data_IF_533440388415
#
_entry.id   IF_533440388415
#
_cell.length_a   1.000
_cell.length_b   1.000
_cell.length_c   1.000
_cell.angle_alpha   90.00
_cell.angle_beta   90.00
_cell.angle_gamma   90.00
#
_symmetry.space_group_name_H-M   'P 1'
#
loop_
_entity.id
_entity.type
_entity.pdbx_description
1 polymer ?
#
# COMPACT_ATOMS: atom_id res chain seq x y z
N UNK A 1 5.11 -25.36 -73.79
CA UNK A 1 4.69 -24.75 -72.08
C UNK A 1 5.03 -25.10 -71.48
N UNK A 2 6.18 -23.84 -70.72
CA UNK A 2 6.61 -24.48 -69.29
C UNK A 2 5.63 -23.33 -68.57
N UNK A 3 5.34 -24.29 -67.57
CA UNK A 3 4.14 -23.60 -66.07
C UNK A 3 5.34 -22.81 -65.13
N UNK A 4 5.06 -21.64 -64.70
CA UNK A 4 5.55 -20.77 -64.11
C UNK A 4 4.94 -20.99 -62.77
N UNK A 5 5.98 -21.34 -61.37
CA UNK A 5 5.28 -21.87 -60.58
C UNK A 5 4.89 -20.49 -59.42
N UNK A 6 3.70 -19.92 -59.41
CA UNK A 6 3.26 -19.05 -58.45
C UNK A 6 3.76 -19.60 -57.01
N UNK A 7 4.90 -18.97 -56.51
CA UNK A 7 5.36 -18.50 -54.96
C UNK A 7 4.47 -17.66 -54.54
N UNK A 8 3.84 -17.54 -53.69
CA UNK A 8 3.03 -16.66 -52.92
C UNK A 8 2.45 -17.12 -51.45
N UNK A 9 3.97 -17.08 -51.05
CA UNK A 9 3.51 -16.96 -49.05
C UNK A 9 3.65 -15.31 -48.47
N UNK A 10 2.27 -15.08 -49.17
CA UNK A 10 2.22 -13.58 -48.43
C UNK A 10 1.78 -14.16 -46.70
N UNK A 11 2.39 -14.09 -45.92
CA UNK A 11 2.09 -14.32 -44.33
C UNK A 11 1.26 -13.29 -44.08
N UNK A 12 0.31 -13.08 -44.28
CA UNK A 12 -0.55 -11.74 -43.99
C UNK A 12 0.34 -10.92 -42.62
N UNK A 13 0.59 -10.08 -42.60
CA UNK A 13 0.92 -9.04 -41.55
C UNK A 13 0.58 -9.24 -40.77
N UNK A 14 0.34 -9.19 -39.54
CA UNK A 14 -0.41 -9.32 -37.91
C UNK A 14 -0.34 -7.66 -37.83
N UNK A 15 -2.03 -7.37 -38.08
CA UNK A 15 -1.94 -6.00 -37.68
C UNK A 15 -0.99 -5.86 -36.13
N UNK A 16 -0.21 -4.36 -35.72
CA UNK A 16 0.24 -4.64 -34.16
C UNK A 16 -0.89 -4.30 -33.41
N UNK A 17 -0.88 -4.97 -32.48
CA UNK A 17 -1.31 -5.09 -30.96
C UNK A 17 -1.78 -3.33 -30.58
N UNK A 18 -3.05 -3.20 -29.98
CA UNK A 18 -2.91 -1.99 -29.40
C UNK A 18 -2.57 -1.69 -28.65
N UNK A 19 -1.81 -0.66 -28.81
CA UNK A 19 -1.23 0.09 -26.96
C UNK A 19 -2.02 1.25 -27.49
N UNK A 20 -3.09 1.75 -26.54
CA UNK A 20 -3.64 2.98 -26.14
C UNK A 20 -3.35 3.83 -25.60
N UNK A 21 -2.16 3.70 -24.26
CA UNK A 21 -1.84 4.85 -23.40
C UNK A 21 -0.47 4.81 -23.87
N UNK A 22 0.24 4.42 -24.79
CA UNK A 22 1.87 4.37 -25.67
C UNK A 22 2.87 4.32 -25.07
N UNK A 23 2.38 3.30 -23.42
CA UNK A 23 3.48 2.91 -22.72
C UNK A 23 4.70 1.92 -23.25
N UNK A 24 4.35 1.55 -24.66
CA UNK A 24 5.38 0.43 -25.26
C UNK A 24 4.97 -0.94 -24.86
N UNK A 25 3.62 -1.53 -24.11
CA UNK A 25 3.14 -2.56 -23.58
C UNK A 25 1.46 -2.47 -24.38
N UNK A 26 1.01 -3.69 -25.23
CA UNK A 26 -0.04 -3.40 -25.77
C UNK A 26 -0.71 -3.78 -24.62
N UNK A 27 -2.77 -3.56 -25.01
CA UNK A 27 -3.40 -3.52 -24.05
C UNK A 27 -3.75 -5.08 -23.54
N UNK A 28 -3.40 -5.66 -24.59
CA UNK A 28 -3.99 -7.10 -24.07
C UNK A 28 -2.49 -7.62 -23.12
N UNK A 29 -2.00 -7.59 -23.48
CA UNK A 29 -0.42 -7.84 -23.04
C UNK A 29 -1.00 -7.48 -21.51
N UNK A 30 -1.22 -5.89 -20.93
CA UNK A 30 -1.53 -5.43 -19.76
C UNK A 30 -2.37 -6.39 -19.41
N UNK A 31 -3.20 -6.10 -19.79
CA UNK A 31 -4.75 -7.31 -19.34
C UNK A 31 -3.85 -8.72 -19.01
N UNK A 32 -3.78 -9.23 -19.46
CA UNK A 32 -3.40 -10.61 -19.03
C UNK A 32 -2.09 -10.62 -18.28
N UNK A 33 -1.19 -9.96 -17.92
CA UNK A 33 -0.35 -10.08 -16.85
C UNK A 33 -1.15 -9.29 -15.38
N UNK A 34 -1.82 -8.57 -15.32
CA UNK A 34 -3.06 -7.51 -14.56
C UNK A 34 -3.86 -9.12 -13.98
N UNK A 35 -4.27 -9.73 -14.96
CA UNK A 35 -5.27 -10.81 -14.41
C UNK A 35 -3.98 -11.60 -13.95
N UNK A 36 -3.02 -12.66 -14.51
CA UNK A 36 -2.41 -13.65 -13.82
C UNK A 36 -1.81 -13.09 -12.62
N UNK A 37 -1.77 -11.84 -12.26
CA UNK A 37 -0.45 -12.01 -11.01
C UNK A 37 -1.65 -11.01 -10.18
N UNK A 38 -2.62 -10.81 -10.25
CA UNK A 38 -4.06 -10.25 -9.62
C UNK A 38 -3.93 -10.89 -7.77
N UNK A 39 -3.57 -10.31 -6.89
CA UNK A 39 -3.98 -9.86 -5.47
C UNK A 39 -5.11 -10.62 -5.09
N UNK A 40 -4.60 -11.30 -3.81
CA UNK A 40 -5.94 -11.67 -3.26
C UNK A 40 -5.83 -10.95 -2.21
N UNK A 41 -7.19 -10.31 -1.86
CA UNK A 41 -7.26 -8.62 -0.85
C UNK A 41 -7.96 -10.21 0.38
N UNK A 42 -7.27 -9.42 1.51
CA UNK A 42 -8.27 -10.26 2.51
C UNK A 42 -8.43 -8.80 3.68
N UNK A 43 -9.75 -8.91 3.49
CA UNK A 43 -10.47 -7.14 4.14
C UNK A 43 -11.19 -7.70 5.59
N UNK A 44 -11.13 -7.11 6.32
CA UNK A 44 -12.57 -7.11 7.66
C UNK A 44 -13.79 -7.08 7.04
N UNK A 45 -14.69 -7.88 7.54
CA UNK A 45 -16.23 -8.43 7.39
C UNK A 45 -16.46 -7.02 8.18
N UNK A 46 -16.33 -6.77 9.14
CA UNK A 46 -16.69 -4.91 9.95
C UNK A 46 -16.04 -3.85 9.38
N UNK A 47 -15.26 -3.82 8.23
CA UNK A 47 -14.85 -2.69 8.06
C UNK A 47 -15.87 -1.59 7.77
N UNK A 48 -15.80 -0.06 7.79
CA UNK A 48 -16.95 0.39 7.30
C UNK A 48 -17.26 1.00 5.75
N UNK A 49 -16.05 0.67 5.19
CA UNK A 49 -16.15 0.70 3.49
C UNK A 49 -15.91 -0.96 3.19
N UNK A 50 -16.66 -1.91 3.10
CA UNK A 50 -16.98 -3.52 3.36
C UNK A 50 -15.95 -4.02 2.15
N UNK A 51 -15.60 -3.14 1.03
CA UNK A 51 -14.81 -4.02 -0.17
C UNK A 51 -14.53 -2.21 -1.18
N UNK A 52 -13.43 -2.55 -1.46
CA UNK A 52 -12.72 -1.68 -2.72
C UNK A 52 -13.98 -0.70 -3.68
N UNK A 53 -14.45 0.14 -3.79
CA UNK A 53 -14.98 1.18 -4.60
C UNK A 53 -15.20 0.80 -6.26
N UNK A 54 -15.97 1.21 -7.00
CA UNK A 54 -15.78 1.22 -8.31
C UNK A 54 -16.49 2.91 -8.37
N UNK A 55 -15.87 3.00 -9.25
CA UNK A 55 -15.98 4.93 -9.79
C UNK A 55 -16.52 4.84 -10.60
N UNK A 56 -17.74 6.28 -11.20
CA UNK A 56 -18.46 6.60 -12.29
C UNK A 56 -17.41 6.48 -13.58
N UNK A 57 -17.37 6.30 -14.45
CA UNK A 57 -16.61 6.37 -15.80
C UNK A 57 -16.29 7.73 -16.19
N UNK A 58 -15.51 8.63 -16.73
CA UNK A 58 -15.54 9.57 -17.71
C UNK A 58 -16.02 10.77 -17.53
N UNK A 59 -15.59 11.02 -16.08
CA UNK A 59 -15.74 12.22 -15.10
C UNK A 59 -14.47 12.48 -14.55
N UNK A 60 -14.30 13.70 -14.22
CA UNK A 60 -12.75 13.89 -13.93
C UNK A 60 -13.38 13.74 -11.85
N UNK A 61 -13.86 13.96 -11.77
CA UNK A 61 -14.44 14.31 -10.32
C UNK A 61 -14.84 12.93 -9.45
N UNK A 62 -13.95 12.15 -8.55
CA UNK A 62 -13.99 10.73 -8.32
C UNK A 62 -15.60 10.50 -7.86
N UNK A 63 -16.60 9.89 -8.26
CA UNK A 63 -17.93 9.73 -7.79
C UNK A 63 -17.96 8.13 -7.50
N UNK A 64 -17.64 7.50 -6.15
CA UNK A 64 -18.12 6.31 -5.89
C UNK A 64 -19.64 6.17 -6.61
N UNK A 65 -19.81 4.91 -7.09
CA UNK A 65 -20.32 3.89 -8.09
C UNK A 65 -21.47 2.87 -7.15
N UNK A 66 -20.46 2.27 -6.68
CA UNK A 66 -20.53 1.03 -5.89
C UNK A 66 -19.73 0.34 -4.65
N UNK A 67 -18.99 -0.43 -3.93
CA UNK A 67 -18.71 -0.70 -3.31
C UNK A 67 -18.71 -2.26 -3.44
N UNK A 68 -17.74 -2.45 -4.77
CA UNK A 68 -18.25 -3.89 -5.02
C UNK A 68 -17.39 -4.72 -5.36
N UNK A 69 -15.98 -4.66 -5.23
CA UNK A 69 -14.59 -5.39 -5.21
C UNK A 69 -13.87 -4.80 -6.56
N UNK A 70 -14.17 -3.99 -7.35
CA UNK A 70 -13.21 -3.58 -8.55
C UNK A 70 -11.73 -3.01 -7.84
N UNK A 71 -10.95 -3.47 -9.05
CA UNK A 71 -9.77 -3.05 -8.86
C UNK A 71 -8.98 -2.59 -9.99
N UNK A 72 -8.43 -1.09 -10.10
CA UNK A 72 -7.71 -0.74 -10.71
C UNK A 72 -6.24 -0.67 -10.88
N UNK A 73 -6.09 -1.69 -12.17
CA UNK A 73 -4.92 -2.16 -12.13
C UNK A 73 -3.95 -1.26 -13.16
N UNK A 74 -2.66 -0.90 -13.23
CA UNK A 74 -1.42 -0.11 -14.21
C UNK A 74 -0.48 -1.16 -14.76
N UNK A 75 -0.36 -1.20 -15.73
CA UNK A 75 1.00 -1.95 -16.03
C UNK A 75 1.93 -0.67 -16.40
N UNK A 76 3.30 -1.22 -16.60
CA UNK A 76 4.64 -0.41 -17.00
C UNK A 76 5.74 -0.57 -16.92
N UNK A 77 6.51 -0.69 -18.53
CA UNK A 77 7.66 -1.15 -18.38
C UNK A 77 8.80 -0.08 -17.96
N UNK A 78 9.76 -1.07 -17.36
CA UNK A 78 11.03 -0.37 -16.54
C UNK A 78 11.49 0.27 -17.94
N UNK A 79 12.01 1.78 -17.90
CA UNK A 79 12.49 2.29 -18.67
C UNK A 79 14.04 2.13 -18.35
N UNK A 80 14.63 1.34 -17.51
CA UNK A 80 16.43 1.09 -17.37
C UNK A 80 16.44 -0.48 -17.52
N UNK A 81 14.97 -1.13 -17.37
CA UNK A 81 15.48 -2.41 -17.07
C UNK A 81 14.71 -3.19 -18.60
N UNK A 82 15.09 -3.56 -19.47
CA UNK A 82 13.79 -4.22 -20.23
C UNK A 82 13.94 -5.57 -19.76
N UNK A 83 12.44 -6.18 -20.56
CA UNK A 83 11.57 -6.88 -20.15
C UNK A 83 11.50 -7.30 -18.53
N UNK A 84 11.55 -5.98 -17.52
CA UNK A 84 10.95 -5.80 -16.13
C UNK A 84 9.42 -4.98 -16.19
N UNK A 85 8.67 -5.38 -15.80
CA UNK A 85 7.20 -4.68 -15.98
C UNK A 85 6.77 -4.43 -14.88
N UNK A 86 6.26 -3.61 -13.96
CA UNK A 86 5.41 -3.03 -12.87
C UNK A 86 4.09 -3.06 -12.76
N UNK A 87 3.28 -4.06 -12.40
CA UNK A 87 2.08 -4.09 -11.74
C UNK A 87 1.59 -3.57 -10.99
N UNK A 88 1.28 -2.47 -10.96
CA UNK A 88 0.52 -1.93 -9.79
C UNK A 88 -1.38 -1.78 -9.50
N UNK A 89 -1.94 -2.18 -8.50
CA UNK A 89 -3.18 -2.77 -8.20
C UNK A 89 -3.52 -1.29 -6.96
N UNK A 90 -4.50 -1.15 -7.57
CA UNK A 90 -4.85 0.17 -6.69
C UNK A 90 -5.99 -0.17 -5.94
N UNK A 91 -6.51 -0.24 -4.91
CA UNK A 91 -7.56 -0.51 -4.27
C UNK A 91 -8.62 0.93 -3.58
N UNK A 92 -9.37 1.25 -4.22
CA UNK A 92 -9.88 2.61 -4.28
C UNK A 92 -11.16 2.50 -2.99
N UNK A 93 -11.53 3.46 -2.32
CA UNK A 93 -12.08 3.47 -0.81
C UNK A 93 -13.12 4.13 -0.82
N UNK A 94 -14.24 4.33 -0.72
CA UNK A 94 -15.50 5.32 -0.36
C UNK A 94 -14.78 6.17 0.04
N UNK A 95 -14.09 6.11 1.49
CA UNK A 95 -13.63 6.59 2.78
C UNK A 95 -13.14 5.74 3.48
N UNK A 96 -12.15 6.35 4.08
CA UNK A 96 -11.19 5.98 5.59
C UNK A 96 -11.65 6.25 6.55
N UNK A 97 -11.72 5.42 7.74
CA UNK A 97 -13.07 5.42 8.64
C UNK A 97 -12.04 5.43 10.07
N UNK A 98 -10.78 5.53 9.91
CA UNK A 98 -9.50 4.95 11.05
C UNK A 98 -10.43 6.69 12.07
N UNK A 99 -9.39 6.66 12.97
CA UNK A 99 -9.53 7.68 13.71
C UNK A 99 -9.12 9.28 13.28
N UNK A 100 -8.39 9.62 11.94
CA UNK A 100 -8.60 10.57 11.09
C UNK A 100 -9.49 10.45 9.74
N UNK A 101 -10.40 9.38 9.81
CA UNK A 101 -10.72 9.14 8.81
C UNK A 101 -11.72 10.18 8.15
N UNK A 102 -11.31 10.25 6.81
CA UNK A 102 -11.93 10.96 5.73
C UNK A 102 -12.70 10.54 4.34
N UNK A 103 -13.27 11.31 3.49
CA UNK A 103 -13.52 10.72 1.71
C UNK A 103 -12.63 9.95 1.43
N UNK A 104 -12.58 8.83 0.45
CA UNK A 104 -11.77 8.82 -0.26
C UNK A 104 -10.49 8.35 0.05
N UNK A 105 -10.20 6.78 -0.09
CA UNK A 105 -8.87 6.80 0.31
C UNK A 105 -8.51 5.72 -1.14
N UNK A 106 -7.04 5.77 -1.00
CA UNK A 106 -6.46 5.00 -2.44
C UNK A 106 -5.07 4.40 -2.20
N UNK A 107 -5.02 3.41 -1.84
CA UNK A 107 -4.21 2.56 -1.42
C UNK A 107 -3.88 1.42 -2.45
N UNK A 108 -2.45 0.84 -2.39
CA UNK A 108 -1.85 0.02 -3.35
C UNK A 108 -1.19 -1.04 -3.07
N UNK A 109 -0.90 -2.16 -3.64
CA UNK A 109 -0.14 -2.74 -3.58
C UNK A 109 0.93 -2.95 -5.23
N UNK A 110 2.23 -3.74 -5.12
CA UNK A 110 2.33 -3.73 -6.83
C UNK A 110 3.32 -4.58 -6.71
N UNK A 111 3.59 -4.98 -7.97
CA UNK A 111 4.55 -6.38 -8.16
C UNK A 111 5.48 -5.94 -9.40
N UNK A 112 6.99 -6.05 -9.23
CA UNK A 112 8.05 -6.00 -10.19
C UNK A 112 8.07 -7.49 -10.76
N UNK A 113 7.69 -7.61 -12.21
CA UNK A 113 7.86 -9.02 -12.58
C UNK A 113 8.94 -8.66 -13.73
N UNK A 114 9.26 -9.74 -14.22
CA UNK A 114 10.39 -10.42 -15.31
C UNK A 114 8.94 -10.68 -16.65
N UNK A 115 9.31 -10.56 -17.89
CA UNK A 115 8.82 -11.02 -18.51
C UNK A 115 9.49 -11.19 -20.01
N UNK A 116 9.63 -12.43 -19.73
CA UNK A 116 10.33 -13.39 -20.90
C UNK A 116 9.36 -13.65 -21.80
N UNK A 117 9.64 -12.35 -23.14
CA UNK A 117 8.59 -13.02 -24.46
C UNK A 117 6.90 -12.50 -24.13
N UNK A 118 5.85 -13.52 -22.96
CA UNK A 118 4.67 -13.20 -22.91
C UNK A 118 3.84 -13.68 -21.63
N UNK A 119 3.20 -13.06 -21.27
CA UNK A 119 2.31 -13.34 -20.05
C UNK A 119 2.11 -14.66 -19.51
N UNK A 120 2.89 -15.86 -19.88
CA UNK A 120 2.62 -17.03 -19.52
C UNK A 120 4.16 -17.47 -19.12
N UNK A 121 4.90 -16.82 -19.61
CA UNK A 121 6.50 -16.52 -19.19
C UNK A 121 6.66 -15.87 -18.32
N UNK A 122 5.63 -15.24 -18.02
CA UNK A 122 5.96 -13.84 -16.57
C UNK A 122 6.44 -14.80 -15.62
N UNK A 123 7.34 -14.27 -14.32
CA UNK A 123 7.65 -14.00 -13.05
C UNK A 123 7.05 -12.54 -12.52
N UNK A 124 6.60 -12.82 -11.71
CA UNK A 124 7.09 -11.70 -10.28
C UNK A 124 8.64 -12.05 -9.69
N UNK A 125 9.24 -10.80 -9.16
CA UNK A 125 10.08 -10.94 -8.88
C UNK A 125 10.13 -10.51 -7.19
N UNK A 126 9.58 -9.44 -7.20
CA UNK A 126 8.93 -8.52 -5.90
C UNK A 126 7.63 -8.25 -5.77
N UNK A 127 7.10 -8.26 -4.62
CA UNK A 127 6.16 -7.20 -3.91
C UNK A 127 6.43 -6.66 -3.54
N UNK A 128 5.31 -5.14 -3.31
CA UNK A 128 5.06 -3.94 -2.32
C UNK A 128 3.89 -3.81 -2.14
N UNK A 129 3.87 -3.71 -0.42
CA UNK A 129 2.49 -3.38 -0.25
C UNK A 129 2.75 -1.94 0.53
N UNK A 130 1.75 -0.72 0.16
CA UNK A 130 1.92 0.36 0.85
C UNK A 130 0.95 0.37 1.87
N UNK A 131 1.78 0.28 2.87
CA UNK A 131 0.79 1.09 4.43
C UNK A 131 0.63 2.15 5.02
N UNK A 132 0.09 3.20 4.96
CA UNK A 132 0.72 4.15 5.61
C UNK A 132 1.61 5.41 4.64
N UNK A 133 1.81 5.06 3.42
CA UNK A 133 2.80 5.57 2.42
C UNK A 133 2.55 6.80 2.63
N UNK A 134 3.62 7.28 2.12
CA UNK A 134 3.64 9.24 2.47
C UNK A 134 3.47 9.86 3.68
N UNK A 135 2.75 9.05 4.68
CA UNK A 135 2.83 9.51 6.04
C UNK A 135 3.85 9.72 6.59
N UNK A 136 4.01 10.05 7.85
CA UNK A 136 5.03 10.02 9.47
C UNK A 136 5.07 8.72 9.54
N UNK A 137 3.99 8.10 9.13
CA UNK A 137 3.97 6.56 9.53
C UNK A 137 3.82 5.51 8.92
N UNK A 138 4.53 5.64 7.86
CA UNK A 138 4.82 4.68 6.66
C UNK A 138 5.07 3.64 6.91
N UNK A 139 4.42 2.41 6.89
CA UNK A 139 4.96 1.14 7.11
C UNK A 139 4.62 0.24 5.75
N UNK A 140 4.77 0.70 4.94
CA UNK A 140 5.24 0.11 3.20
C UNK A 140 6.61 -0.58 3.61
N UNK A 141 6.39 -2.01 3.22
CA UNK A 141 7.15 -2.72 2.85
C UNK A 141 7.52 -3.69 1.41
N UNK A 142 8.60 -4.30 1.47
CA UNK A 142 9.00 -5.07 0.12
C UNK A 142 9.47 -6.44 0.51
N UNK A 143 9.15 -7.65 -0.08
CA UNK A 143 9.36 -8.92 0.20
C UNK A 143 9.66 -9.34 -1.67
N UNK A 144 10.42 -10.27 -1.23
CA UNK A 144 10.45 -11.55 -2.60
C UNK A 144 9.55 -12.07 -3.15
N UNK A 145 8.93 -12.09 -4.31
CA UNK A 145 8.07 -12.50 -4.53
C UNK A 145 8.17 -14.32 -3.87
N UNK A 146 8.91 -14.69 -4.57
CA UNK A 146 9.08 -16.08 -3.32
C UNK A 146 8.74 -16.25 -1.98
N UNK A 147 9.36 -15.22 -0.92
CA UNK A 147 8.95 -14.91 0.01
C UNK A 147 7.58 -15.24 0.68
N UNK A 148 6.73 -14.73 -0.06
CA UNK A 148 5.27 -14.64 -0.37
C UNK A 148 4.70 -15.81 -0.88
N UNK A 149 5.11 -16.52 -1.47
CA UNK A 149 4.88 -17.64 -2.29
C UNK A 149 4.32 -16.75 -3.87
N UNK A 150 4.48 -16.41 -4.49
CA UNK A 150 3.70 -15.55 -5.47
C UNK A 150 4.24 -15.19 -6.24
N UNK A 151 5.39 -15.87 -7.33
CA UNK A 151 6.30 -15.93 -8.03
C UNK A 151 5.08 -16.30 -9.74
N UNK A 152 4.34 -17.00 -9.76
CA UNK A 152 3.77 -17.07 -10.59
C UNK A 152 1.90 -16.47 -10.40
N UNK A 153 1.68 -16.36 -9.67
CA UNK A 153 0.54 -15.57 -9.42
C UNK A 153 0.46 -14.44 -8.29
N UNK A 154 -1.05 -13.85 -8.13
CA UNK A 154 -1.18 -12.81 -7.04
C UNK A 154 -0.89 -12.94 -5.90
N UNK A 155 -0.24 -12.03 -4.71
CA UNK A 155 -0.24 -12.55 -3.44
C UNK A 155 -1.27 -12.09 -2.78
N UNK A 156 -1.46 -12.98 -1.39
CA UNK A 156 -2.43 -12.64 -0.50
C UNK A 156 -1.55 -11.32 0.22
N UNK A 157 -3.08 -10.27 0.82
CA UNK A 157 -2.72 -8.94 0.72
C UNK A 157 -3.66 -8.71 1.73
N UNK A 158 -3.31 -8.19 2.96
CA UNK A 158 -3.71 -8.26 4.18
C UNK A 158 -4.36 -6.49 4.29
N UNK A 159 -5.25 -5.85 4.48
CA UNK A 159 -6.08 -5.42 4.54
C UNK A 159 -6.14 -4.41 6.11
N UNK A 160 -5.72 -3.39 6.49
CA UNK A 160 -6.00 -3.28 7.80
C UNK A 160 -7.92 -2.54 8.07
N UNK A 161 -8.36 -2.78 9.00
CA UNK A 161 -9.25 -2.09 8.98
C UNK A 161 -9.58 -0.97 9.52
N UNK A 162 -10.41 -0.08 8.52
CA UNK A 162 -10.86 1.35 8.78
C UNK A 162 -9.59 2.19 7.95
N UNK A 163 -8.31 2.38 7.59
CA UNK A 163 -7.81 2.55 7.75
C UNK A 163 -7.25 2.10 5.71
N UNK A 164 -7.27 1.17 5.98
CA UNK A 164 -6.88 0.15 4.36
C UNK A 164 -5.04 0.15 3.83
N UNK A 165 -4.66 0.17 4.70
CA UNK A 165 -3.02 -0.08 4.37
C UNK A 165 -2.75 -1.36 4.26
N UNK A 166 -2.01 -1.73 3.20
CA UNK A 166 -2.00 -3.14 2.62
C UNK A 166 -0.40 -3.60 3.24
N UNK A 167 -0.76 -5.17 3.33
CA UNK A 167 -0.02 -6.12 4.25
C UNK A 167 0.27 -7.40 3.17
N UNK A 168 1.83 -7.61 3.24
CA UNK A 168 2.02 -8.62 2.82
C UNK A 168 2.19 -9.93 3.83
N UNK A 169 1.69 -9.45 4.96
CA UNK A 169 1.22 -11.17 6.36
C UNK A 169 0.34 -10.50 7.14
N UNK A 170 -0.54 -11.08 7.73
CA UNK A 170 -1.10 -10.46 9.14
C UNK A 170 -0.03 -10.34 10.00
N UNK A 171 1.00 -10.67 10.00
CA UNK A 171 1.92 -10.42 11.43
C UNK A 171 2.32 -9.10 10.74
N UNK A 172 2.56 -9.07 10.03
CA UNK A 172 3.13 -7.27 9.44
C UNK A 172 1.92 -6.33 9.67
N UNK A 173 0.92 -6.79 9.18
CA UNK A 173 -0.67 -5.74 10.04
C UNK A 173 -0.30 -5.62 11.29
N UNK A 174 -0.74 -6.79 12.19
CA UNK A 174 -0.56 -6.44 13.45
C UNK A 174 1.06 -5.45 13.94
N UNK A 175 1.56 -4.75 13.34
CA UNK A 175 2.98 -4.63 13.76
C UNK A 175 2.70 -3.46 12.57
N UNK A 176 1.75 -2.53 11.90
CA UNK A 176 1.51 -1.56 11.45
C UNK A 176 1.67 -0.19 12.15
N UNK A 177 1.17 1.16 11.42
CA UNK A 177 1.44 2.00 12.48
C UNK A 177 -0.35 2.04 13.36
N UNK A 178 0.20 1.82 14.57
CA UNK A 178 -0.84 2.13 15.52
C UNK A 178 -2.42 2.08 15.03
N UNK A 179 -3.13 1.24 15.56
CA UNK A 179 -4.71 0.66 15.48
C UNK A 179 -4.83 0.07 14.14
N UNK A 180 -3.96 -0.11 13.32
CA UNK A 180 -3.85 -1.61 12.42
C UNK A 180 -4.25 -2.78 12.84
N UNK A 181 -5.34 -3.35 12.43
CA UNK A 181 -6.19 -4.49 12.98
C UNK A 181 -6.58 -5.81 11.26
N UNK A 182 -6.26 -6.58 11.02
CA UNK A 182 -6.46 -7.35 10.18
C UNK A 182 -6.89 -8.94 10.86
N UNK A 183 -7.79 -8.47 11.51
CA UNK A 183 -9.23 -9.58 12.57
C UNK A 183 -10.07 -9.86 11.75
N UNK A 184 -10.40 -10.77 11.79
CA UNK A 184 -11.81 -11.22 11.46
C UNK A 184 -11.97 -11.07 9.24
N UNK A 185 -10.83 -11.38 9.04
CA UNK A 185 -10.60 -11.17 7.55
C UNK A 185 -11.07 -12.13 6.58
N UNK A 186 -11.89 -11.83 5.38
CA UNK A 186 -12.31 -12.52 4.47
C UNK A 186 -12.11 -12.58 2.97
N UNK A 187 -11.51 -13.50 2.44
CA UNK A 187 -11.34 -12.85 0.82
C UNK A 187 -12.45 -12.28 -0.09
N UNK A 188 -11.44 -11.04 -0.46
CA UNK A 188 -12.40 -10.31 -1.58
C UNK A 188 -12.87 -11.17 -2.22
N UNK A 189 -13.98 -10.59 -2.78
CA UNK A 189 -14.24 -11.35 -4.67
C UNK A 189 -14.23 -9.97 -5.55
N UNK A 190 -13.07 -10.13 -6.16
CA UNK A 190 -12.44 -9.25 -7.22
C UNK A 190 -13.64 -9.13 -8.30
N UNK A 191 -14.32 -8.12 -8.52
CA UNK A 191 -15.58 -8.09 -9.55
C UNK A 191 -14.70 -7.93 -10.74
N UNK A 192 -13.50 -7.35 -10.83
CA UNK A 192 -13.30 -6.54 -12.13
C UNK A 192 -11.90 -5.54 -11.72
N UNK A 193 -10.96 -6.08 -12.83
CA UNK A 193 -9.69 -5.46 -12.60
C UNK A 193 -9.96 -4.56 -13.69
N UNK A 194 -9.41 -3.10 -13.40
CA UNK A 194 -10.12 -2.07 -14.75
C UNK A 194 -8.47 -1.82 -15.00
N UNK A 195 -7.63 -1.55 -16.28
CA UNK A 195 -6.48 -0.93 -16.71
C UNK A 195 -6.75 0.58 -16.74
N UNK A 196 -6.32 1.15 -15.78
CA UNK A 196 -6.37 2.75 -15.90
C UNK A 196 -5.45 3.12 -16.68
N UNK A 197 -4.41 2.41 -17.34
CA UNK A 197 -3.70 3.36 -18.26
C UNK A 197 -2.58 4.13 -17.64
N UNK A 198 -1.76 4.95 -18.11
CA UNK A 198 -0.42 5.74 -17.99
C UNK A 198 -1.34 6.82 -17.21
N UNK A 199 -0.80 8.25 -16.43
CA UNK A 199 -1.21 9.46 -16.29
C UNK A 199 -1.44 10.16 -17.19
N UNK A 200 -0.64 10.15 -18.13
CA UNK A 200 -0.72 10.93 -19.27
C UNK A 200 -1.95 10.35 -20.37
N UNK A 201 -2.22 9.38 -20.39
CA UNK A 201 -3.02 8.76 -21.52
C UNK A 201 -3.84 8.04 -20.53
N UNK A 202 -5.12 7.66 -19.57
CA UNK A 202 -5.81 7.37 -18.90
C UNK A 202 -6.67 6.61 -19.87
N UNK A 203 -7.15 4.98 -19.33
CA UNK A 203 -7.96 4.23 -20.22
C UNK A 203 -9.10 3.87 -18.83
N UNK A 204 -9.62 3.43 -20.17
CA UNK A 204 -11.25 2.92 -19.52
C UNK A 204 -12.36 4.01 -18.85
N UNK A 205 -11.80 4.99 -19.61
CA UNK A 205 -12.69 6.19 -18.79
C UNK A 205 -12.35 6.70 -17.08
N UNK A 206 -11.01 6.54 -17.12
CA UNK A 206 -10.41 6.54 -15.31
C UNK A 206 -10.08 8.05 -15.35
N UNK A 207 -10.95 9.31 -16.09
CA UNK A 207 -10.30 10.43 -15.84
C UNK A 207 -10.25 11.46 -14.27
N UNK A 208 -11.01 10.65 -13.62
CA UNK A 208 -10.82 10.95 -12.11
C UNK A 208 -9.61 10.44 -11.49
N UNK A 209 -8.41 10.11 -12.08
CA UNK A 209 -7.33 9.99 -12.15
C UNK A 209 -6.58 10.90 -11.52
N UNK A 210 -6.98 12.15 -12.15
CA UNK A 210 -6.27 13.26 -12.49
C UNK A 210 -6.57 14.27 -11.47
N UNK A 211 -7.80 13.84 -10.66
CA UNK A 211 -8.49 14.85 -9.69
C UNK A 211 -7.54 15.36 -8.38
N UNK A 212 -7.62 16.21 -8.27
CA UNK A 212 -6.69 16.86 -7.23
C UNK A 212 -7.57 16.54 -5.56
N UNK A 213 -8.67 15.68 -5.62
CA UNK A 213 -9.49 15.68 -4.50
C UNK A 213 -9.07 14.39 -3.65
N UNK A 214 -7.96 13.88 -4.41
CA UNK A 214 -6.94 13.01 -3.81
C UNK A 214 -5.86 12.56 -4.02
N UNK A 215 -4.60 11.32 -3.54
CA UNK A 215 -3.11 11.53 -4.29
C UNK A 215 -2.98 10.68 -5.43
N UNK A 216 -3.35 9.82 -5.94
CA UNK A 216 -3.80 9.22 -7.01
C UNK A 216 -2.34 9.57 -7.90
N UNK A 217 -2.24 10.37 -8.35
CA UNK A 217 -1.22 11.11 -8.98
C UNK A 217 0.28 10.93 -9.23
N UNK A 218 -0.01 11.09 -7.70
CA UNK A 218 1.64 10.72 -7.05
C UNK A 218 2.23 9.36 -6.95
N UNK A 219 1.20 8.58 -7.15
CA UNK A 219 0.67 7.17 -6.55
C UNK A 219 1.29 6.52 -8.14
N UNK A 220 0.58 6.68 -8.92
CA UNK A 220 0.66 6.57 -10.81
C UNK A 220 1.98 6.37 -11.33
N UNK A 221 2.89 8.01 -10.92
CA UNK A 221 4.01 8.39 -11.79
C UNK A 221 5.20 7.73 -11.26
N UNK A 222 5.29 6.65 -9.95
CA UNK A 222 6.70 6.35 -9.31
C UNK A 222 6.38 4.93 -9.27
N UNK A 223 7.71 4.27 -9.74
CA UNK A 223 8.13 3.34 -9.41
C UNK A 223 8.20 3.27 -8.03
N UNK A 224 7.61 1.63 -7.59
CA UNK A 224 7.69 1.41 -5.80
C UNK A 224 9.20 0.85 -6.02
N UNK A 225 10.07 0.25 -7.06
CA UNK A 225 11.11 -0.67 -6.73
C UNK A 225 12.26 0.03 -7.50
N UNK A 226 12.91 0.96 -6.71
CA UNK A 226 14.05 1.64 -6.84
C UNK A 226 14.79 0.62 -6.54
N UNK A 227 16.49 1.12 -6.91
CA UNK A 227 17.22 0.69 -6.88
C UNK A 227 17.60 0.07 -5.40
N UNK A 228 17.46 1.29 -4.34
CA UNK A 228 18.06 0.80 -4.11
C UNK A 228 17.05 -0.11 -2.52
N UNK A 229 15.91 0.60 -3.15
CA UNK A 229 14.70 -0.54 -2.16
C UNK A 229 15.46 -2.20 -2.52
N UNK A 230 15.32 -2.50 -3.50
CA UNK A 230 15.65 -3.70 -4.24
C UNK A 230 16.85 -4.16 -3.47
N UNK A 231 18.16 -3.60 -3.74
CA UNK A 231 19.11 -3.53 -3.14
C UNK A 231 18.73 -3.83 -1.89
N UNK A 232 18.05 -3.37 -0.97
CA UNK A 232 17.93 -3.76 0.45
C UNK A 232 17.23 -5.04 0.97
N UNK A 233 16.18 -5.05 -0.22
CA UNK A 233 15.50 -6.56 0.15
C UNK A 233 16.30 -7.65 -0.18
N UNK A 234 17.60 -7.59 -1.12
CA UNK A 234 18.67 -8.20 -1.40
C UNK A 234 19.25 -8.95 -0.73
N UNK A 235 19.53 -8.21 0.27
CA UNK A 235 20.69 -8.51 1.46
C UNK A 235 20.09 -9.22 2.32
N UNK A 236 18.49 -9.31 2.51
CA UNK A 236 17.97 -9.89 3.42
C UNK A 236 17.90 -11.55 2.80
N UNK A 237 18.03 -12.71 4.24
CA UNK A 237 17.59 -13.96 3.22
C UNK A 237 16.45 -13.88 2.82
N UNK A 238 15.72 -14.99 2.08
CA UNK A 238 14.66 -14.89 1.11
C UNK A 238 13.52 -15.53 1.65
N UNK A 239 13.51 -15.34 3.12
CA UNK A 239 12.19 -15.43 3.92
C UNK A 239 11.82 -14.40 4.39
N UNK A 240 12.23 -12.83 4.17
CA UNK A 240 11.79 -11.94 4.89
C UNK A 240 11.37 -10.65 3.83
N UNK A 241 10.48 -9.86 4.36
CA UNK A 241 10.23 -8.83 4.22
C UNK A 241 11.27 -7.59 4.74
N UNK A 242 11.25 -6.75 3.74
CA UNK A 242 11.90 -5.25 4.32
C UNK A 242 10.84 -4.31 4.56
N UNK A 243 11.29 -3.06 5.38
CA UNK A 243 10.70 -1.76 5.56
C UNK A 243 10.93 -1.44 4.19
N UNK A 244 9.99 -0.48 3.42
CA UNK A 244 10.64 0.54 2.29
C UNK A 244 11.33 1.61 2.34
N UNK A 245 10.80 2.24 3.67
CA UNK A 245 11.09 3.36 3.93
C UNK A 245 12.03 3.74 5.60
N UNK A 246 13.16 2.78 6.26
CA UNK A 246 13.34 2.43 7.65
C UNK A 246 13.35 3.26 8.35
N UNK A 247 13.73 4.90 8.18
CA UNK A 247 14.12 6.04 8.49
C UNK A 247 12.98 6.55 8.91
N UNK A 248 11.09 5.95 8.77
CA UNK A 248 10.50 6.27 9.51
C UNK A 248 10.03 5.72 10.52
N UNK A 249 10.56 4.66 10.87
CA UNK A 249 10.20 3.27 12.15
C UNK A 249 10.66 4.15 13.58
N UNK A 250 11.27 4.92 13.51
CA UNK A 250 11.51 5.63 14.87
C UNK A 250 9.67 6.66 15.40
N UNK A 251 9.25 7.31 14.50
CA UNK A 251 8.18 7.71 14.66
C UNK A 251 7.01 6.57 14.72
N UNK A 252 6.49 5.64 14.42
CA UNK A 252 5.87 4.44 14.72
C UNK A 252 6.30 3.99 15.73
N UNK A 253 7.55 4.03 16.60
CA UNK A 253 7.70 3.19 17.68
C UNK A 253 7.42 4.04 19.10
N UNK A 254 7.06 5.21 18.37
CA UNK A 254 6.83 6.60 19.39
C UNK A 254 5.37 6.67 19.29
N UNK A 255 4.63 5.71 18.57
CA UNK A 255 3.04 6.20 18.07
C UNK A 255 2.16 4.99 18.73
N UNK A 256 3.32 3.56 18.28
CA UNK A 256 2.50 2.59 18.57
C UNK A 256 2.45 2.73 20.17
N UNK A 257 3.69 3.34 20.99
CA UNK A 257 4.09 3.14 22.38
C UNK A 257 2.84 4.30 22.92
N UNK A 258 2.66 5.52 22.60
CA UNK A 258 1.47 6.17 22.96
C UNK A 258 0.24 5.70 22.89
N UNK A 259 -0.24 4.81 21.61
CA UNK A 259 -1.38 3.96 21.88
C UNK A 259 -1.20 3.01 22.78
N UNK A 260 -0.38 2.26 22.87
CA UNK A 260 -0.44 1.36 24.08
C UNK A 260 -0.33 1.90 25.31
N UNK A 261 -0.22 3.38 25.74
CA UNK A 261 -0.09 4.07 26.64
C UNK A 261 -1.57 4.41 27.30
N UNK A 262 -2.51 4.54 26.12
CA UNK A 262 -3.84 5.25 25.91
C UNK A 262 -4.59 3.84 26.02
N UNK A 263 -4.69 3.15 25.43
CA UNK A 263 -5.61 1.64 25.12
C UNK A 263 -5.05 0.98 26.61
N UNK A 264 -4.03 0.39 27.97
CA UNK A 264 -4.08 0.17 28.77
C UNK A 264 -2.49 -0.72 28.34
N UNK A 265 -1.87 -0.38 29.68
CA UNK A 265 -0.35 -1.08 30.42
C UNK A 265 -0.12 -1.69 29.60
N UNK A 266 -0.33 -3.05 28.58
CA UNK A 266 -0.41 -4.51 28.81
C UNK A 266 0.68 -4.39 27.17
N UNK A 267 0.82 -3.48 26.35
CA UNK A 267 1.02 -3.92 25.00
C UNK A 267 2.98 -2.99 25.12
N UNK A 268 3.16 -2.49 26.04
CA UNK A 268 4.76 -1.96 25.90
C UNK A 268 5.92 -2.52 25.65
N UNK A 269 5.69 -3.62 26.67
CA UNK A 269 6.74 -5.02 26.25
C UNK A 269 6.61 -5.79 25.13
N UNK A 270 5.51 -6.30 24.84
CA UNK A 270 5.04 -6.48 23.30
C UNK A 270 6.00 -5.53 22.06
N UNK A 271 5.79 -4.79 21.75
CA UNK A 271 6.31 -3.64 20.62
C UNK A 271 7.70 -3.57 20.96
N UNK A 272 8.42 -3.75 22.46
CA UNK A 272 9.62 -3.80 22.04
C UNK A 272 10.13 -5.21 22.14
N UNK A 273 9.69 -6.30 22.11
CA UNK A 273 10.26 -7.79 21.63
C UNK A 273 10.04 -8.39 20.58
N UNK A 274 9.40 -7.01 19.50
CA UNK A 274 9.00 -7.39 18.34
C UNK A 274 10.13 -6.75 17.06
N UNK A 275 10.72 -5.68 18.09
CA UNK A 275 11.98 -5.82 17.05
C UNK A 275 13.22 -6.27 17.14
N UNK A 276 13.42 -7.38 18.17
CA UNK A 276 14.05 -8.60 18.03
C UNK A 276 14.27 -9.53 16.91
N UNK A 277 13.38 -10.07 16.47
CA UNK A 277 12.75 -10.38 14.98
C UNK A 277 13.79 -10.40 14.03
N UNK A 278 14.08 -8.86 14.30
CA UNK A 278 15.07 -8.09 12.80
C UNK A 278 16.23 -7.88 12.93
N UNK A 279 17.05 -8.00 14.19
CA UNK A 279 18.30 -7.88 14.95
C UNK A 279 18.80 -8.80 16.16
N UNK A 280 20.45 -9.27 15.99
CA UNK A 280 20.62 -9.53 16.95
C UNK A 280 21.90 -9.12 17.86
N UNK A 281 22.13 -9.71 18.86
CA UNK A 281 22.81 -9.56 19.98
C UNK A 281 23.81 -7.90 20.19
N UNK A 282 24.08 -7.23 19.27
CA UNK A 282 24.36 -5.47 19.65
C UNK A 282 23.55 -4.39 19.81
N UNK A 283 21.97 -5.08 20.17
CA UNK A 283 20.98 -3.83 20.18
C UNK A 283 20.42 -4.36 21.22
N UNK A 284 20.64 -4.95 21.92
CA UNK A 284 20.01 -4.92 23.49
C UNK A 284 20.77 -3.57 24.30
N UNK A 285 22.21 -3.63 24.62
CA UNK A 285 22.34 -2.07 25.22
C UNK A 285 21.56 -0.88 24.54
N UNK A 286 21.80 -0.74 23.31
CA UNK A 286 21.37 0.60 22.62
C UNK A 286 19.82 0.63 22.57
N UNK A 287 19.05 -0.94 23.15
CA UNK A 287 17.22 -0.70 23.22
C UNK A 287 17.71 -0.08 24.43
N UNK A 288 18.07 -1.00 25.13
CA UNK A 288 18.05 -0.25 27.08
C UNK A 288 18.12 0.78 26.70
N UNK A 289 19.12 1.79 26.27
CA UNK A 289 19.11 3.25 26.79
C UNK A 289 17.79 3.67 25.80
N UNK A 290 17.87 3.44 24.46
CA UNK A 290 16.86 4.57 23.91
C UNK A 290 15.49 3.96 24.34
N UNK A 291 15.10 3.10 25.02
CA UNK A 291 13.54 2.77 25.58
C UNK A 291 13.46 3.79 26.93
N UNK A 292 14.89 3.72 27.69
CA UNK A 292 14.85 4.43 29.18
C UNK A 292 14.48 5.87 28.68
N UNK A 293 15.05 5.87 27.69
CA UNK A 293 15.22 7.60 27.32
C UNK A 293 13.78 7.89 26.22
N UNK A 294 13.24 7.49 25.50
CA UNK A 294 11.98 7.31 25.08
C UNK A 294 10.85 7.50 26.37
N UNK A 295 10.74 6.04 26.81
CA UNK A 295 10.00 6.19 28.05
C UNK A 295 9.65 7.46 29.16
N UNK A 296 11.15 7.83 29.63
CA UNK A 296 11.31 9.27 30.24
C UNK A 296 10.51 10.48 29.54
N UNK A 297 11.01 10.39 28.07
CA UNK A 297 10.30 11.60 27.16
C UNK A 297 8.71 11.39 27.63
N UNK A 298 7.91 10.34 27.28
CA UNK A 298 6.68 10.58 27.00
C UNK A 298 6.02 10.68 28.36
N UNK A 299 6.81 9.86 29.55
CA UNK A 299 6.30 10.45 31.10
C UNK A 299 6.58 11.48 31.43
N UNK A 300 7.56 12.55 30.31
CA UNK A 300 7.37 13.88 30.73
C UNK A 300 6.45 14.73 29.79
N UNK A 301 5.79 14.20 28.43
CA UNK A 301 5.38 14.97 27.38
C UNK A 301 4.06 15.05 27.80
N UNK A 302 3.74 13.23 28.55
CA UNK A 302 2.25 13.40 29.26
C UNK A 302 1.94 14.23 30.75
N UNK A 303 2.72 14.43 31.00
CA UNK A 303 2.97 15.28 32.24
C UNK A 303 2.85 16.63 32.34
N UNK A 304 3.49 16.99 31.42
CA UNK A 304 3.13 18.33 30.77
C UNK A 304 1.85 18.63 29.83
N UNK A 305 1.30 17.95 29.28
CA UNK A 305 0.47 17.64 28.87
C UNK A 305 -1.00 17.67 29.86
N UNK A 306 -1.41 17.22 31.22
CA UNK A 306 -1.63 16.83 32.03
C UNK A 306 -2.04 18.36 32.94
N UNK A 307 -0.76 18.26 33.45
CA UNK A 307 -0.66 20.21 33.74
C UNK A 307 -1.06 21.35 33.11
N UNK A 308 -1.10 21.57 31.85
CA UNK A 308 -1.22 22.46 31.03
C UNK A 308 -2.99 22.05 30.75
N UNK A 309 -3.76 21.26 30.67
CA UNK A 309 -5.15 20.58 31.14
C UNK A 309 -5.45 20.84 32.39
N UNK A 310 -5.00 20.95 33.36
CA UNK A 310 -5.07 21.20 34.93
C UNK A 310 -5.61 22.19 35.12
N UNK A 311 -3.94 23.22 34.31
CA UNK A 311 -3.83 24.75 34.92
C UNK A 311 -5.37 25.57 34.14
N UNK A 312 -5.58 24.72 32.69
CA UNK A 312 -6.82 25.58 31.98
C UNK A 312 -8.44 25.31 32.45
N UNK A 313 -8.39 24.02 33.42
CA UNK A 313 -9.67 23.96 33.90
C UNK A 313 -9.71 24.47 35.45
N UNK A 314 -8.11 25.39 35.86
CA UNK A 314 -8.63 25.83 37.24
C UNK A 314 -8.77 27.51 36.56
N UNK A 315 -8.46 27.66 35.69
CA UNK A 315 -8.69 29.21 34.96
C UNK A 315 -10.26 29.17 34.71
N UNK A 316 -10.59 28.10 33.73
CA UNK A 316 -12.49 28.52 33.34
C UNK A 316 -13.18 28.23 35.09
N UNK A 317 -12.91 27.36 36.02
CA UNK A 317 -13.51 27.30 37.49
C UNK A 317 -13.23 28.36 38.01
N UNK A 318 -12.09 29.44 38.06
CA UNK A 318 -12.22 30.55 38.07
C UNK A 318 -13.11 31.76 37.61
N UNK A 319 -13.31 31.85 36.21
CA UNK A 319 -13.88 32.60 35.48
C UNK A 319 -15.82 32.48 35.39
N UNK A 320 -15.89 31.15 35.33
CA UNK A 320 -16.98 31.01 36.07
C UNK A 320 -17.36 31.30 37.54
N UNK A 321 -17.08 31.31 38.67
CA UNK A 321 -17.14 32.01 39.98
C UNK A 321 -17.36 33.72 39.64
N UNK A 322 -16.82 34.36 39.03
CA UNK A 322 -16.32 35.48 38.87
C UNK A 322 -17.63 36.16 38.06
N UNK A 323 -18.70 35.14 37.38
CA UNK A 323 -19.52 35.61 36.73
C UNK A 323 -21.49 35.26 37.50
N UNK A 324 -20.71 34.58 39.06
CA UNK A 324 -21.87 34.69 39.87
C UNK A 324 -22.31 35.36 40.93
N UNK A 325 -20.71 36.88 40.74
CA UNK A 325 -20.82 37.26 42.02
C UNK A 325 -21.40 39.18 41.44
N UNK A 326 -22.10 39.17 40.78
CA UNK A 326 -23.06 40.10 39.58
C UNK A 326 -24.40 40.01 40.11
#
# INVERSE_FOLDING_TARGET
MAANPLHANDKPLSTPAQDSDRDGLSDSLEAALLARFSPVFMVSRTDCSVMPARFVRQITKPTVMEDDGTIYGQAFPRKDRPGEVELHYYHLWRKDCGELGHALDAEHVSALIHLDGDADSAKALYWYAAAHEDTVCDASHLARAKSVAAEDHGATVWISSGKHGSFLSKELCAHGCGGDRCEEVEPVKTRAIVNVGEIGAPMNGSDWLLSPEWPLKDKLGRSDFSDARLARADRLRESYAVWANPSKRPAQAAILGVNAGLGGAATGAQATDSALGVADDNTGAALGTAAGKTGNALSRSSRNVWNALKKSTQKTGEFLKQDNKQ
#
